data_IF_107534833915
#
_entry.id   IF_107534833915
#
_cell.length_a   1.000
_cell.length_b   1.000
_cell.length_c   1.000
_cell.angle_alpha   90.00
_cell.angle_beta   90.00
_cell.angle_gamma   90.00
#
_symmetry.space_group_name_H-M   'P 1'
#
loop_
_entity.id
_entity.type
_entity.pdbx_description
1 polymer ?
#
# COMPACT_ATOMS: atom_id res chain seq x y z
N UNK A 1 -15.80 1.73 14.20
CA UNK A 1 -15.34 2.90 13.72
C UNK A 1 -15.67 3.19 12.17
N UNK A 2 -15.11 2.49 11.44
CA UNK A 2 -15.74 2.30 9.71
C UNK A 2 -17.63 2.69 10.01
N UNK A 3 -18.10 1.90 9.98
CA UNK A 3 -19.18 1.59 9.79
C UNK A 3 -20.32 2.60 10.97
N UNK A 4 -19.76 3.56 11.56
CA UNK A 4 -20.50 4.56 12.44
C UNK A 4 -19.99 5.37 11.80
N UNK A 5 -18.67 5.73 11.34
CA UNK A 5 -18.40 6.94 10.99
C UNK A 5 -18.80 7.33 9.50
N UNK A 6 -19.35 6.48 8.71
CA UNK A 6 -19.65 6.51 7.56
C UNK A 6 -21.13 6.51 7.45
N UNK A 7 -21.73 5.71 8.67
CA UNK A 7 -23.13 5.91 9.33
C UNK A 7 -23.41 7.10 9.18
N UNK A 8 -22.33 8.46 10.02
CA UNK A 8 -22.67 9.85 10.39
C UNK A 8 -22.76 10.86 8.89
N UNK A 9 -22.50 10.73 8.06
CA UNK A 9 -22.62 10.95 6.72
C UNK A 9 -23.89 10.81 5.92
N UNK A 10 -24.31 12.21 4.68
CA UNK A 10 -25.24 11.61 4.04
C UNK A 10 -26.33 10.35 4.40
N UNK A 11 -27.01 10.87 5.62
CA UNK A 11 -27.97 9.98 6.30
C UNK A 11 -29.43 10.79 5.54
N UNK A 12 -28.75 11.81 4.41
CA UNK A 12 -30.56 12.41 3.91
C UNK A 12 -31.06 11.09 2.64
N UNK A 13 -29.98 11.06 1.87
CA UNK A 13 -29.44 9.83 0.64
C UNK A 13 -29.56 8.28 1.41
N UNK A 14 -30.84 8.37 1.69
CA UNK A 14 -31.05 6.53 2.21
C UNK A 14 -30.28 5.58 1.52
N UNK A 15 -30.21 5.71 -0.16
CA UNK A 15 -30.03 4.20 -0.68
C UNK A 15 -28.64 4.44 -1.11
N UNK A 16 -27.87 5.74 -0.44
CA UNK A 16 -26.08 5.76 -0.66
C UNK A 16 -25.63 4.92 -0.22
N UNK A 17 -24.88 3.69 -0.67
CA UNK A 17 -23.68 3.07 -0.78
C UNK A 17 -22.30 3.38 0.02
N UNK A 18 -22.17 3.15 1.35
CA UNK A 18 -21.06 3.59 2.15
C UNK A 18 -20.57 2.71 3.22
N UNK A 19 -18.99 2.64 3.54
CA UNK A 19 -18.70 1.41 4.01
C UNK A 19 -17.65 1.20 4.13
N UNK A 20 -17.13 -0.13 4.14
CA UNK A 20 -15.73 -0.67 4.26
C UNK A 20 -15.36 -1.25 2.86
N UNK A 21 -14.25 -0.34 2.23
CA UNK A 21 -14.20 -0.72 0.53
C UNK A 21 -12.55 -1.52 0.61
N UNK A 22 -12.05 -1.64 1.87
CA UNK A 22 -10.82 -2.60 2.30
C UNK A 22 -10.72 -2.70 3.68
N UNK A 23 -11.02 -3.98 4.04
CA UNK A 23 -10.78 -4.76 5.70
C UNK A 23 -9.53 -4.08 6.36
N UNK A 24 -9.68 -3.94 7.56
CA UNK A 24 -8.61 -3.31 8.53
C UNK A 24 -7.87 -4.44 8.60
N UNK A 25 -6.09 -4.22 7.94
CA UNK A 25 -5.32 -5.90 8.06
C UNK A 25 -4.44 -4.61 8.86
N UNK A 26 -3.84 -5.71 9.48
CA UNK A 26 -2.97 -5.57 10.54
C UNK A 26 -1.48 -6.28 10.14
N UNK A 27 -0.64 -6.12 9.37
CA UNK A 27 0.38 -6.98 9.34
C UNK A 27 1.76 -7.18 10.00
N UNK A 28 2.33 -7.55 10.77
CA UNK A 28 3.52 -7.55 11.65
C UNK A 28 4.93 -8.00 11.09
N UNK A 29 5.70 -7.37 10.96
CA UNK A 29 7.12 -7.46 10.32
C UNK A 29 7.27 -8.04 9.46
N UNK A 30 7.49 -9.58 8.89
CA UNK A 30 7.45 -10.03 7.69
C UNK A 30 6.50 -10.45 7.18
N UNK A 31 5.03 -10.23 7.70
CA UNK A 31 3.66 -10.56 7.12
C UNK A 31 3.46 -9.42 5.89
N UNK A 32 3.62 -9.74 4.91
CA UNK A 32 3.70 -8.51 4.26
C UNK A 32 2.28 -7.42 3.92
N UNK A 33 1.14 -8.41 3.69
CA UNK A 33 0.11 -7.81 3.96
C UNK A 33 -1.43 -8.37 4.09
N UNK A 34 -2.29 -7.94 4.11
CA UNK A 34 -3.77 -8.66 4.45
C UNK A 34 -3.95 -9.31 5.58
N UNK A 35 -3.13 -9.49 6.75
CA UNK A 35 -3.65 -10.18 7.70
C UNK A 35 -4.42 -9.65 8.24
N UNK A 36 -5.97 -10.08 8.50
CA UNK A 36 -6.89 -10.06 8.74
C UNK A 36 -7.46 -11.04 9.66
N UNK A 37 -7.33 -11.67 10.69
CA UNK A 37 -7.53 -13.05 11.55
C UNK A 37 -8.98 -13.20 11.77
N UNK A 38 -9.64 -14.26 11.67
CA UNK A 38 -10.73 -15.09 11.88
C UNK A 38 -10.21 -15.02 13.57
N UNK A 39 -12.04 -14.88 14.29
CA UNK A 39 -11.78 -15.42 15.36
C UNK A 39 -11.07 -16.84 16.05
N UNK A 40 -11.55 -17.90 15.28
CA UNK A 40 -11.03 -19.17 15.48
C UNK A 40 -9.43 -19.53 14.94
N UNK A 41 -8.41 -18.27 14.27
CA UNK A 41 -7.46 -18.12 13.89
C UNK A 41 -6.28 -17.80 15.26
N UNK A 42 -4.93 -18.20 15.00
CA UNK A 42 -4.11 -17.57 16.58
C UNK A 42 -3.71 -16.35 16.51
N UNK A 43 -4.33 -15.47 17.07
CA UNK A 43 -4.04 -14.08 17.19
C UNK A 43 -2.50 -13.66 17.71
N UNK A 44 -1.88 -12.25 17.02
CA UNK A 44 -0.67 -12.05 17.65
C UNK A 44 -0.37 -10.84 18.57
N UNK A 45 0.38 -11.44 19.92
CA UNK A 45 -0.04 -10.34 20.64
C UNK A 45 1.71 -9.22 20.76
N UNK A 46 0.71 -7.85 19.64
CA UNK A 46 1.92 -6.94 19.65
C UNK A 46 3.05 -6.66 20.98
N UNK A 47 4.10 -6.75 20.26
CA UNK A 47 5.11 -6.24 21.40
C UNK A 47 6.09 -5.34 20.80
N UNK A 48 6.63 -4.73 22.01
CA UNK A 48 8.15 -3.49 21.96
C UNK A 48 8.55 -3.50 20.51
N UNK A 49 8.85 -2.73 19.85
CA UNK A 49 9.87 -2.96 18.29
C UNK A 49 9.37 -3.52 17.39
N UNK A 50 8.30 -4.03 17.52
CA UNK A 50 7.71 -4.22 16.08
C UNK A 50 7.43 -3.31 15.11
N UNK A 51 7.68 -3.85 14.20
CA UNK A 51 7.01 -3.39 12.87
C UNK A 51 5.37 -3.53 12.45
N UNK A 52 4.55 -2.55 12.58
CA UNK A 52 3.04 -3.06 12.22
C UNK A 52 3.05 -2.12 10.61
N UNK A 53 2.44 -2.53 10.01
CA UNK A 53 1.21 -2.21 8.80
C UNK A 53 0.21 -2.38 9.02
N UNK A 54 -0.23 -1.15 8.96
CA UNK A 54 -2.26 -1.30 9.33
C UNK A 54 -2.65 -0.83 7.91
N UNK A 55 -3.83 -1.31 7.21
CA UNK A 55 -3.98 -0.89 5.90
C UNK A 55 -5.83 -0.72 6.14
N UNK A 56 -6.46 0.00 5.66
CA UNK A 56 -7.98 -0.30 5.49
C UNK A 56 -8.40 1.11 4.23
N UNK A 57 -9.75 0.12 3.82
CA UNK A 57 -10.66 1.44 2.95
C UNK A 57 -11.31 1.53 3.35
N UNK A 58 -12.00 3.41 2.67
CA UNK A 58 -13.54 3.22 3.58
C UNK A 58 -13.71 3.36 1.46
N UNK A 59 -15.07 3.20 1.44
CA UNK A 59 -16.12 4.24 -0.07
C UNK A 59 -17.35 5.03 0.67
N UNK A 60 -17.50 5.72 -0.24
CA UNK A 60 -18.38 6.63 -0.20
C UNK A 60 -18.87 6.37 -1.99
N UNK A 61 -20.17 5.97 -2.04
CA UNK A 61 -20.95 5.92 -3.32
C UNK A 61 -20.12 5.24 -4.32
N UNK A 62 -19.20 4.70 -3.88
CA UNK A 62 -18.88 3.34 -4.89
C UNK A 62 -17.03 4.24 -5.03
N UNK A 63 -16.92 5.13 -4.55
CA UNK A 63 -15.65 5.84 -4.46
C UNK A 63 -14.83 5.62 -3.81
N UNK A 64 -13.57 5.06 -3.71
CA UNK A 64 -12.51 4.33 -2.52
C UNK A 64 -11.38 4.96 -2.45
N UNK A 65 -11.63 4.74 -0.65
CA UNK A 65 -10.21 5.97 -0.23
C UNK A 65 -9.70 4.69 0.67
N UNK A 66 -8.52 4.10 0.04
CA UNK A 66 -7.90 3.21 0.62
C UNK A 66 -6.45 4.28 1.43
N UNK A 67 -5.83 3.48 2.37
CA UNK A 67 -4.65 4.18 3.37
C UNK A 67 -3.58 2.83 3.86
N UNK A 68 -2.59 3.27 3.72
CA UNK A 68 -1.94 1.71 4.76
C UNK A 68 -1.03 3.07 5.30
N UNK A 69 -0.32 2.50 6.24
CA UNK A 69 0.91 3.46 7.14
C UNK A 69 1.89 2.17 8.08
N UNK A 70 3.11 2.36 8.18
CA UNK A 70 4.06 1.60 9.14
C UNK A 70 4.49 2.22 9.68
N UNK A 71 4.63 1.52 11.10
CA UNK A 71 5.63 2.15 12.41
C UNK A 71 5.65 1.71 13.13
N UNK A 72 6.92 1.41 14.07
CA UNK A 72 6.96 0.88 15.05
C UNK A 72 6.81 1.28 16.64
N UNK A 73 6.31 0.07 17.05
CA UNK A 73 5.62 -0.17 18.56
C UNK A 73 6.94 0.69 19.58
N UNK A 74 6.26 1.33 19.94
CA UNK A 74 7.02 1.70 21.25
C UNK A 74 8.27 2.69 20.54
N UNK A 75 8.54 3.40 19.22
CA UNK A 75 9.04 4.18 18.85
C UNK A 75 8.94 5.38 19.32
N UNK A 76 9.96 6.03 19.83
CA UNK A 76 10.06 7.78 20.52
C UNK A 76 10.99 9.03 19.59
N UNK A 77 11.00 10.01 20.34
CA UNK A 77 11.81 10.92 19.99
C UNK A 77 13.51 10.43 20.73
N UNK A 78 13.43 10.08 21.63
CA UNK A 78 14.03 9.47 22.97
C UNK A 78 14.68 8.28 22.36
N UNK A 79 13.93 7.41 21.95
CA UNK A 79 13.99 5.81 21.06
C UNK A 79 13.90 5.87 19.83
N UNK A 80 14.77 6.58 19.18
CA UNK A 80 14.66 6.28 17.40
C UNK A 80 14.51 4.43 17.15
N UNK A 81 14.03 4.68 15.73
CA UNK A 81 14.15 3.58 15.20
C UNK A 81 15.45 3.13 14.06
N UNK A 82 16.50 2.45 14.28
CA UNK A 82 17.75 2.39 13.85
C UNK A 82 17.88 1.11 13.08
N UNK A 83 18.81 0.91 12.68
CA UNK A 83 19.31 -0.30 11.75
C UNK A 83 18.07 -0.68 10.45
N UNK A 84 18.27 -2.15 9.97
CA UNK A 84 17.18 -2.71 8.92
C UNK A 84 16.06 -2.28 8.74
N UNK A 85 15.06 -1.90 10.07
CA UNK A 85 13.76 -1.34 10.13
C UNK A 85 13.70 0.42 9.86
N UNK A 86 14.72 1.31 10.19
CA UNK A 86 14.61 2.29 9.90
C UNK A 86 15.51 2.78 8.23
N UNK A 87 16.18 1.65 7.88
CA UNK A 87 16.16 1.76 6.52
C UNK A 87 14.99 1.07 5.76
N UNK A 88 14.29 0.37 5.76
CA UNK A 88 13.55 -0.13 5.01
C UNK A 88 12.09 0.81 5.35
N UNK A 89 12.02 1.16 6.38
CA UNK A 89 10.54 2.61 6.87
C UNK A 89 11.01 3.44 5.33
N UNK A 90 12.28 3.84 5.48
CA UNK A 90 12.64 5.49 4.79
C UNK A 90 12.87 5.23 3.50
N UNK A 91 13.24 4.05 2.66
CA UNK A 91 13.31 3.54 1.93
C UNK A 91 11.72 3.62 0.66
N UNK A 92 10.70 2.74 2.06
CA UNK A 92 9.41 2.71 0.96
C UNK A 92 9.01 4.35 1.65
N UNK A 93 9.57 5.38 2.40
CA UNK A 93 8.91 6.49 2.54
C UNK A 93 9.51 7.45 1.48
N UNK A 94 10.57 7.22 0.75
CA UNK A 94 11.34 7.78 -0.23
C UNK A 94 10.61 7.33 -1.56
N UNK A 95 10.45 6.29 -1.72
CA UNK A 95 9.13 5.47 -3.02
C UNK A 95 8.25 5.87 -2.91
N UNK A 96 7.06 6.15 -1.39
CA UNK A 96 6.02 7.23 -1.92
C UNK A 96 5.92 8.24 -1.83
N UNK A 97 7.22 9.02 -1.92
CA UNK A 97 7.05 10.54 -2.00
C UNK A 97 7.50 10.65 -3.39
N UNK A 98 8.22 9.74 -4.34
CA UNK A 98 8.80 9.70 -5.32
C UNK A 98 7.44 9.72 -6.21
N UNK A 99 7.00 8.57 -5.91
CA UNK A 99 5.31 8.32 -6.84
C UNK A 99 4.54 9.71 -6.28
N UNK A 100 4.25 9.89 -5.41
CA UNK A 100 3.73 11.16 -5.70
C UNK A 100 4.10 12.67 -6.33
N UNK A 101 5.23 12.57 -6.85
CA UNK A 101 6.07 13.25 -7.81
C UNK A 101 5.54 12.96 -9.42
N UNK A 102 5.76 11.41 -9.18
CA UNK A 102 5.57 10.98 -10.45
C UNK A 102 4.58 10.28 -11.21
N UNK A 103 4.01 10.13 -10.39
CA UNK A 103 2.01 10.05 -10.53
C UNK A 103 1.46 11.00 -10.96
N UNK A 104 1.83 11.84 -12.51
CA UNK A 104 0.98 12.81 -12.85
C UNK A 104 0.74 12.90 -14.62
N UNK A 105 0.20 13.25 -14.98
CA UNK A 105 -0.32 13.29 -16.01
C UNK A 105 0.47 13.30 -17.26
N UNK A 106 0.77 12.90 -18.36
CA UNK A 106 1.97 12.75 -19.11
C UNK A 106 2.86 11.87 -18.54
N UNK A 107 3.01 11.27 -17.35
CA UNK A 107 4.52 10.43 -17.28
C UNK A 107 3.79 9.21 -17.49
N UNK A 108 4.63 7.96 -17.60
CA UNK A 108 4.51 6.46 -17.75
C UNK A 108 4.30 5.93 -15.99
N UNK A 109 3.83 4.70 -16.21
CA UNK A 109 3.59 4.18 -15.12
C UNK A 109 5.49 3.41 -14.64
N UNK A 110 5.91 3.20 -16.21
CA UNK A 110 7.35 2.06 -15.81
C UNK A 110 8.25 3.07 -14.95
N UNK A 111 7.71 4.88 -15.06
CA UNK A 111 9.18 5.60 -14.57
C UNK A 111 9.02 5.84 -13.43
N UNK A 112 7.71 5.57 -12.52
CA UNK A 112 7.49 5.14 -11.02
C UNK A 112 8.30 4.04 -10.51
N UNK A 113 7.82 2.93 -11.22
CA UNK A 113 8.36 1.61 -11.20
C UNK A 113 10.19 1.59 -11.19
N UNK A 114 10.57 2.33 -11.86
CA UNK A 114 12.01 2.14 -12.45
C UNK A 114 12.87 3.56 -10.72
N UNK A 115 12.32 4.59 -10.23
CA UNK A 115 12.01 5.71 -9.01
C UNK A 115 12.48 4.26 -7.96
N UNK A 116 11.56 3.75 -8.04
CA UNK A 116 11.23 2.35 -6.42
C UNK A 116 12.54 1.63 -6.59
N UNK A 117 12.57 1.29 -7.73
CA UNK A 117 13.86 0.29 -7.57
C UNK A 117 15.47 1.18 -7.39
N UNK A 118 15.90 2.11 -7.77
CA UNK A 118 16.91 2.83 -6.98
C UNK A 118 17.06 3.46 -6.29
N UNK A 119 15.29 3.64 -5.28
CA UNK A 119 15.50 4.30 -4.38
C UNK A 119 15.10 3.27 -3.17
N UNK A 120 15.07 1.84 -3.47
CA UNK A 120 15.10 0.91 -2.53
C UNK A 120 16.52 0.40 -2.40
N UNK A 121 17.00 0.36 -3.23
CA UNK A 121 18.37 -0.34 -3.26
C UNK A 121 19.72 0.78 -3.26
N UNK A 122 19.19 2.00 -2.62
CA UNK A 122 20.07 2.46 -2.03
C UNK A 122 20.33 2.86 -0.67
N UNK A 123 19.10 1.92 0.08
CA UNK A 123 18.98 1.92 1.46
C UNK A 123 19.60 0.21 1.49
N UNK A 124 19.86 -0.93 0.18
CA UNK A 124 19.95 -2.33 0.32
C UNK A 124 18.51 -2.85 0.87
N UNK A 125 17.67 -2.38 0.22
CA UNK A 125 15.95 -2.93 0.56
C UNK A 125 15.84 -3.01 -1.08
N UNK A 126 14.67 -3.89 -1.72
CA UNK A 126 13.96 -4.42 -2.91
C UNK A 126 12.83 -4.39 -2.69
N UNK A 127 11.86 -3.96 -3.65
CA UNK A 127 10.48 -3.71 -3.49
C UNK A 127 10.03 -4.72 -3.62
N UNK A 128 9.07 -5.29 -3.40
CA UNK A 128 8.18 -6.52 -3.37
C UNK A 128 7.54 -6.84 -4.84
N UNK A 129 8.32 -7.61 -4.83
CA UNK A 129 7.88 -8.46 -6.99
C UNK A 129 6.56 -8.60 -7.43
N UNK A 130 5.99 -7.95 -8.65
CA UNK A 130 4.94 -8.09 -8.94
C UNK A 130 3.66 -7.16 -7.76
N UNK A 131 4.06 -6.57 -7.01
CA UNK A 131 2.92 -6.11 -6.30
C UNK A 131 2.12 -4.84 -7.50
N UNK A 132 0.69 -4.33 -7.17
CA UNK A 132 0.49 -3.28 -8.17
C UNK A 132 -0.03 -2.40 -7.35
N UNK A 133 -0.30 -1.09 -7.54
CA UNK A 133 -0.77 0.31 -7.81
C UNK A 133 -2.00 0.25 -8.33
N UNK A 134 -3.41 0.38 -8.40
CA UNK A 134 -4.37 0.59 -9.09
C UNK A 134 -4.68 1.62 -9.35
N UNK A 135 -5.62 1.52 -10.63
CA UNK A 135 -6.30 2.61 -10.87
C UNK A 135 -7.65 2.89 -10.20
N UNK A 136 -8.40 3.85 -9.59
CA UNK A 136 -10.13 3.98 -8.70
C UNK A 136 -10.89 4.35 -9.84
N UNK A 137 -11.85 3.30 -9.74
CA UNK A 137 -12.91 3.80 -10.37
C UNK A 137 -14.43 3.68 -9.34
N UNK A 138 -15.63 4.78 -9.80
CA UNK A 138 -16.70 4.35 -8.63
C UNK A 138 -16.87 2.55 -8.59
N UNK A 139 -17.47 1.74 -7.56
CA UNK A 139 -17.34 0.08 -7.66
C UNK A 139 -16.62 -0.33 -8.18
N UNK A 140 -14.62 0.17 -9.15
CA UNK A 140 -13.81 -0.61 -9.22
C UNK A 140 -12.62 -0.63 -8.12
N UNK A 141 -11.89 -1.06 -7.52
CA UNK A 141 -11.01 -1.10 -6.70
C UNK A 141 -9.63 -1.39 -7.45
N UNK A 142 -10.04 -2.50 -8.62
CA UNK A 142 -8.84 -3.04 -9.18
C UNK A 142 -8.75 -2.74 -10.55
N UNK A 143 -9.00 -1.39 -11.19
CA UNK A 143 -8.62 -0.66 -12.19
C UNK A 143 -7.61 -1.51 -13.53
N UNK A 144 -7.46 -1.50 -14.67
CA UNK A 144 -6.31 -1.89 -15.49
C UNK A 144 -5.26 -1.29 -15.46
N UNK A 145 -5.51 -0.32 -15.77
CA UNK A 145 -4.42 0.91 -15.79
C UNK A 145 -3.45 0.77 -14.21
N UNK A 146 -2.77 0.12 -14.19
CA UNK A 146 -1.37 -0.26 -12.90
C UNK A 146 -0.06 -0.02 -12.92
N UNK A 147 0.65 0.16 -11.23
CA UNK A 147 1.79 0.55 -11.59
C UNK A 147 2.22 -1.04 -10.86
N UNK A 148 3.41 -1.56 -11.80
CA UNK A 148 4.17 -2.91 -11.08
C UNK A 148 5.39 -2.47 -10.25
N UNK A 149 5.56 -3.18 -9.02
CA UNK A 149 6.70 -3.11 -8.33
C UNK A 149 7.28 -4.13 -8.64
N UNK A 150 8.75 -3.70 -9.19
CA UNK A 150 9.71 -4.69 -9.20
C UNK A 150 9.40 -6.15 -9.81
N UNK A 151 9.01 -5.95 -11.13
CA UNK A 151 8.50 -7.03 -12.27
C UNK A 151 9.58 -8.02 -12.66
N UNK A 152 9.50 -9.15 -12.47
CA UNK A 152 9.95 -10.06 -13.48
C UNK A 152 10.29 -9.56 -14.70
N UNK A 153 10.64 -10.45 -16.02
CA UNK A 153 10.99 -10.25 -17.07
C UNK A 153 9.64 -10.68 -17.73
N UNK A 154 8.76 -11.70 -17.33
CA UNK A 154 7.63 -12.13 -17.69
C UNK A 154 6.33 -11.37 -17.57
N UNK A 155 6.68 -10.87 -16.13
CA UNK A 155 5.60 -9.76 -15.72
C UNK A 155 5.62 -8.44 -16.67
N UNK A 156 6.65 -8.04 -16.69
CA UNK A 156 7.08 -6.82 -17.73
C UNK A 156 6.32 -6.94 -18.89
N UNK A 157 6.60 -7.93 -19.42
CA UNK A 157 6.34 -8.29 -20.74
C UNK A 157 4.88 -8.47 -20.65
N UNK A 158 4.55 -8.93 -20.03
CA UNK A 158 2.74 -8.89 -19.72
C UNK A 158 1.68 -8.13 -19.13
N UNK A 159 2.47 -6.67 -18.20
CA UNK A 159 2.32 -5.39 -18.06
C UNK A 159 2.19 -4.64 -18.96
N UNK A 160 1.00 -4.10 -18.92
CA UNK A 160 1.01 -2.50 -19.96
C UNK A 160 1.56 -1.55 -19.63
N UNK A 161 2.18 -0.86 -20.51
CA UNK A 161 2.53 0.34 -20.44
C UNK A 161 1.34 1.19 -20.33
N UNK A 162 1.35 1.97 -19.06
CA UNK A 162 -0.01 3.23 -19.63
C UNK A 162 0.71 4.54 -18.97
N UNK A 163 0.09 5.48 -19.89
CA UNK A 163 0.47 6.99 -19.42
C UNK A 163 -0.51 7.79 -18.50
N UNK A 164 -0.37 8.31 -17.76
CA UNK A 164 -1.17 8.79 -16.64
C UNK A 164 -1.84 10.01 -17.27
N UNK A 165 -3.60 10.39 -17.04
CA UNK A 165 -4.26 11.10 -17.58
C UNK A 165 -4.97 12.34 -16.92
N UNK A 166 -4.81 13.02 -17.06
CA UNK A 166 -6.01 13.80 -16.02
C UNK A 166 -7.73 13.39 -15.75
N UNK A 167 -8.11 13.61 -14.44
CA UNK A 167 -9.09 12.98 -14.12
C UNK A 167 -9.49 11.44 -13.53
N UNK A 168 -8.20 11.02 -13.66
CA UNK A 168 -7.46 9.60 -12.90
C UNK A 168 -7.62 9.33 -11.48
N UNK A 169 -7.90 8.61 -10.63
CA UNK A 169 -7.78 8.07 -9.54
C UNK A 169 -6.56 7.27 -9.36
N UNK A 170 -6.01 6.75 -8.38
CA UNK A 170 -4.87 5.76 -7.89
C UNK A 170 -4.42 5.47 -6.43
N UNK A 171 -4.47 4.46 -6.14
CA UNK A 171 -4.30 4.21 -4.58
C UNK A 171 -2.52 3.52 -5.71
N UNK A 172 -1.94 4.24 -4.82
CA UNK A 172 -0.43 4.11 -4.60
C UNK A 172 0.06 3.51 -3.40
N UNK A 173 0.26 1.85 -3.77
CA UNK A 173 0.98 0.53 -2.69
C UNK A 173 2.28 0.57 -2.79
N UNK A 174 3.21 0.83 -1.77
CA UNK A 174 4.68 0.58 -1.97
C UNK A 174 5.12 0.02 -0.68
N UNK A 175 5.25 -1.57 -0.94
CA UNK A 175 6.05 -2.57 0.17
C UNK A 175 7.40 -2.82 -0.68
N UNK A 176 7.80 -2.41 0.31
CA UNK A 176 9.64 -2.59 0.49
C UNK A 176 9.85 -3.62 1.17
N UNK A 177 10.38 -4.39 0.68
CA UNK A 177 11.12 -5.48 1.85
C UNK A 177 13.01 -5.09 2.38
N UNK A 178 13.16 -5.47 3.67
CA UNK A 178 14.40 -5.59 3.92
C UNK A 178 15.34 -6.85 3.34
N UNK A 179 14.62 -7.90 2.86
CA UNK A 179 15.53 -9.00 1.88
C UNK A 179 15.22 -8.75 0.53
N UNK A 180 14.89 -9.73 -0.09
CA UNK A 180 15.08 -10.44 -1.47
C UNK A 180 13.90 -10.01 -1.76
N UNK A 181 12.53 -9.09 -1.69
CA UNK A 181 11.51 -8.82 -2.34
C UNK A 181 10.87 -10.02 -2.49
N UNK A 182 10.83 -11.31 -2.63
CA UNK A 182 10.55 -12.32 -3.29
C UNK A 182 9.71 -13.00 -2.22
N UNK A 183 8.13 -12.50 -2.05
CA UNK A 183 6.85 -13.03 -1.52
C UNK A 183 6.90 -14.94 -1.36
N UNK A 184 6.55 -15.48 -0.41
CA UNK A 184 5.68 -16.35 -0.08
C UNK A 184 4.48 -17.21 0.48
N UNK A 185 3.52 -17.48 -0.51
CA UNK A 185 2.02 -17.82 0.81
C UNK A 185 2.92 -18.59 2.61
N UNK A 186 2.26 -18.20 3.33
CA UNK A 186 2.99 -18.57 4.61
C UNK A 186 1.98 -19.92 4.93
#
# INVERSE_FOLDING_TARGET
>A
LIMEETGKIFKKEKEMKKGIAFPTSISVNNCVCHFSPLKSDQDYILKEGDLVKIDLGVHVDGFIANVAHSFVIEASKDKPVCGRRADVIKAAHLCAEAALRLVKPGNQNTQVTEAWNKIAHSFHCTPIEGMLSHQLKQHVIDGEKTIIQNPTDQQKKDHEKAEFEVHEVYAVDVLVSSGEGKVRTA
#
